data_IF_325132214201
#
_entry.id   IF_325132214201
#
_cell.length_a   1.000
_cell.length_b   1.000
_cell.length_c   1.000
_cell.angle_alpha   90.00
_cell.angle_beta   90.00
_cell.angle_gamma   90.00
#
_symmetry.space_group_name_H-M   'P 1'
#
loop_
_entity.id
_entity.type
_entity.pdbx_description
1 polymer ?
#
# COMPACT_ATOMS: atom_id res chain seq x y z
N UNK A 1 7.70 -66.90 42.20
CA UNK A 1 6.85 -66.44 42.08
C UNK A 1 6.75 -64.53 41.64
N UNK A 2 7.45 -64.14 40.47
CA UNK A 2 7.47 -63.00 40.09
C UNK A 2 8.33 -61.73 41.08
N UNK A 3 8.75 -61.25 40.11
CA UNK A 3 9.11 -60.75 39.03
C UNK A 3 10.55 -59.92 38.63
N UNK A 4 10.88 -60.47 37.30
CA UNK A 4 12.22 -59.92 36.40
C UNK A 4 12.39 -58.34 36.64
N UNK A 5 13.59 -57.01 36.29
CA UNK A 5 14.28 -57.64 35.38
C UNK A 5 15.16 -56.63 35.30
N UNK A 6 16.53 -56.33 35.58
CA UNK A 6 17.11 -55.58 34.06
C UNK A 6 17.38 -54.09 34.23
N UNK A 7 18.56 -53.28 34.56
CA UNK A 7 19.59 -52.63 33.84
C UNK A 7 20.35 -51.45 34.28
N UNK A 8 21.52 -51.93 34.64
CA UNK A 8 22.30 -51.45 33.67
C UNK A 8 22.83 -50.05 33.31
N UNK A 9 23.45 -49.06 33.90
CA UNK A 9 23.90 -47.99 33.10
C UNK A 9 25.52 -47.54 33.90
N UNK A 10 26.46 -47.57 34.27
CA UNK A 10 27.38 -47.15 32.68
C UNK A 10 27.96 -46.05 33.33
N UNK A 11 29.16 -45.86 33.51
CA UNK A 11 30.12 -44.95 33.98
C UNK A 11 30.83 -44.92 32.48
N UNK A 12 31.14 -43.38 32.54
CA UNK A 12 32.22 -43.14 31.55
C UNK A 12 32.65 -42.16 31.02
N UNK A 13 33.28 -40.81 31.62
CA UNK A 13 34.37 -39.77 30.82
C UNK A 13 33.73 -39.49 29.37
N UNK A 14 33.34 -38.09 28.80
CA UNK A 14 34.58 -37.73 28.27
C UNK A 14 34.48 -35.89 28.47
N UNK A 15 35.55 -35.71 28.02
CA UNK A 15 36.15 -34.12 27.66
C UNK A 15 35.30 -33.24 26.45
N UNK A 16 35.07 -32.28 26.44
CA UNK A 16 34.94 -31.35 25.18
C UNK A 16 35.12 -30.12 25.80
N UNK A 17 36.46 -29.86 24.86
CA UNK A 17 37.09 -28.71 24.31
C UNK A 17 36.10 -27.99 23.94
N UNK A 18 35.38 -26.44 23.88
CA UNK A 18 34.27 -25.48 23.76
C UNK A 18 35.09 -25.11 22.41
N UNK A 19 35.83 -24.89 21.68
CA UNK A 19 36.13 -24.04 20.86
C UNK A 19 34.88 -23.14 20.24
N UNK A 20 35.38 -22.03 20.75
CA UNK A 20 34.51 -20.22 20.18
C UNK A 20 34.81 -20.38 19.23
N UNK A 21 33.29 -20.89 18.55
CA UNK A 21 33.23 -20.56 17.06
C UNK A 21 32.82 -18.93 16.81
N UNK A 22 33.98 -17.78 16.76
CA UNK A 22 33.67 -16.38 16.29
C UNK A 22 32.93 -16.47 15.15
N UNK A 23 31.40 -16.20 14.88
CA UNK A 23 30.80 -16.09 14.07
C UNK A 23 31.52 -14.94 13.23
N UNK A 24 32.26 -14.98 12.56
CA UNK A 24 32.92 -13.65 11.13
C UNK A 24 32.08 -13.66 10.67
N UNK A 25 30.76 -12.62 10.83
CA UNK A 25 29.63 -11.85 9.64
C UNK A 25 30.40 -11.81 8.24
N UNK A 26 29.87 -12.30 6.93
CA UNK A 26 30.90 -11.19 5.75
C UNK A 26 30.59 -10.29 5.55
N UNK A 27 31.41 -9.40 5.70
CA UNK A 27 31.69 -8.04 4.90
C UNK A 27 30.73 -8.18 3.68
N UNK A 28 29.61 -7.61 3.61
CA UNK A 28 28.81 -6.83 2.59
C UNK A 28 26.83 -7.41 2.75
N UNK A 29 26.91 -7.48 3.50
CA UNK A 29 25.40 -7.95 3.48
C UNK A 29 24.68 -6.41 4.23
N UNK A 30 24.57 -5.99 3.06
CA UNK A 30 23.39 -4.60 3.33
C UNK A 30 22.01 -4.46 3.63
N UNK A 31 22.10 -5.32 5.28
CA UNK A 31 20.84 -5.05 5.53
C UNK A 31 19.64 -4.11 4.99
N UNK A 32 19.23 -4.34 3.83
CA UNK A 32 18.34 -3.56 3.87
C UNK A 32 17.50 -3.65 4.03
N UNK A 33 16.86 -2.11 5.73
CA UNK A 33 15.98 -1.97 6.40
C UNK A 33 14.92 -1.92 5.49
N UNK A 34 13.36 -2.68 5.04
CA UNK A 34 12.15 -2.36 4.74
C UNK A 34 12.03 -0.57 5.52
N UNK A 35 10.87 0.24 5.06
CA UNK A 35 10.35 1.51 5.56
C UNK A 35 9.98 1.06 7.31
N UNK A 36 10.29 1.89 7.47
CA UNK A 36 10.14 1.58 9.19
C UNK A 36 8.36 1.53 9.58
N UNK A 37 8.25 1.11 10.46
CA UNK A 37 6.92 1.09 11.07
C UNK A 37 6.79 3.02 11.52
N UNK A 38 7.39 3.86 11.92
CA UNK A 38 6.89 4.73 11.82
C UNK A 38 6.68 5.89 10.77
N UNK A 39 7.72 5.30 9.73
CA UNK A 39 7.11 5.81 8.20
C UNK A 39 5.83 5.64 7.88
N UNK A 40 5.53 4.81 8.08
CA UNK A 40 3.77 3.85 7.74
C UNK A 40 2.86 4.61 8.55
N UNK A 41 3.04 5.08 9.79
CA UNK A 41 2.49 5.78 10.84
C UNK A 41 2.51 7.07 10.62
N UNK A 42 3.22 8.12 10.07
CA UNK A 42 3.32 9.04 9.52
C UNK A 42 2.64 9.31 8.22
N UNK A 43 3.04 8.53 7.00
CA UNK A 43 1.71 8.46 6.18
C UNK A 43 0.56 7.86 6.53
N UNK A 44 -0.02 7.39 7.56
CA UNK A 44 -1.50 7.47 7.95
C UNK A 44 -1.83 8.14 8.90
N UNK A 45 -1.23 8.80 9.47
CA UNK A 45 -1.69 9.96 10.39
C UNK A 45 -1.65 11.33 9.25
N UNK A 46 -1.00 11.26 8.71
CA UNK A 46 -0.66 12.45 7.75
C UNK A 46 -2.19 12.71 6.68
N UNK A 47 -2.63 10.99 5.93
CA UNK A 47 -3.43 10.93 5.09
C UNK A 47 -4.50 11.14 6.14
N UNK A 48 -5.12 10.85 7.39
CA UNK A 48 -6.47 10.79 8.11
C UNK A 48 -6.60 12.35 8.16
N UNK A 49 -5.51 13.18 8.85
CA UNK A 49 -5.35 13.99 8.79
C UNK A 49 -5.84 15.23 7.65
N UNK A 50 -5.54 14.91 6.80
CA UNK A 50 -5.56 15.33 5.59
C UNK A 50 -7.18 15.37 4.80
N UNK A 51 -7.79 14.01 5.30
CA UNK A 51 -8.51 13.71 4.65
C UNK A 51 -9.87 14.12 5.82
N UNK A 52 -9.51 14.47 7.19
CA UNK A 52 -10.60 15.40 7.82
C UNK A 52 -10.98 16.45 7.87
N UNK A 53 -9.11 17.58 7.04
CA UNK A 53 -9.46 18.70 6.42
C UNK A 53 -10.11 18.58 5.54
N UNK A 54 -10.37 18.39 4.56
CA UNK A 54 -10.96 18.07 3.46
C UNK A 54 -12.54 17.49 3.55
N UNK A 55 -13.01 17.28 4.40
CA UNK A 55 -14.13 16.88 5.16
C UNK A 55 -14.91 18.08 5.63
N UNK A 56 -14.15 18.38 6.62
CA UNK A 56 -14.54 19.37 7.53
C UNK A 56 -14.47 20.42 6.80
N UNK A 57 -13.35 21.03 5.87
CA UNK A 57 -13.50 22.05 4.88
C UNK A 57 -14.27 22.40 3.97
N UNK A 58 -15.01 20.87 3.25
CA UNK A 58 -16.12 21.09 2.55
C UNK A 58 -17.66 21.27 3.15
N UNK A 59 -17.72 20.31 4.76
CA UNK A 59 -18.65 21.13 5.67
C UNK A 59 -18.96 22.34 6.08
N UNK A 60 -17.86 23.57 5.95
CA UNK A 60 -17.57 24.54 6.42
C UNK A 60 -17.72 25.71 4.83
N UNK A 61 -17.78 25.15 3.82
CA UNK A 61 -17.78 25.68 2.47
C UNK A 61 -16.61 26.42 2.29
N UNK A 62 -15.15 25.46 2.94
CA UNK A 62 -13.93 26.29 2.36
C UNK A 62 -13.42 25.12 1.49
N UNK A 63 -13.65 25.65 0.16
CA UNK A 63 -13.43 24.86 -1.08
C UNK A 63 -11.76 24.85 -1.02
N UNK A 64 -11.07 25.97 -0.73
CA UNK A 64 -9.47 25.65 -0.92
C UNK A 64 -8.72 24.82 0.18
N UNK A 65 -9.71 24.11 1.31
CA UNK A 65 -8.88 23.61 1.93
C UNK A 65 -8.11 22.01 1.74
N UNK A 66 -9.09 21.49 0.46
CA UNK A 66 -8.85 20.17 0.51
C UNK A 66 -8.24 20.29 -0.61
N UNK A 67 -7.32 20.83 -1.57
CA UNK A 67 -6.45 21.03 -2.52
C UNK A 67 -5.65 21.27 -1.87
N UNK A 68 -5.16 22.56 -0.49
CA UNK A 68 -4.18 22.64 0.24
C UNK A 68 -3.55 21.46 1.20
N UNK A 69 -4.65 20.74 1.81
CA UNK A 69 -4.02 19.52 2.67
C UNK A 69 -3.79 18.52 1.57
N UNK A 70 -4.19 18.27 0.38
CA UNK A 70 -3.48 17.48 -0.54
C UNK A 70 -2.14 17.92 -0.88
N UNK A 71 -2.13 19.12 -1.40
CA UNK A 71 -0.38 19.40 -1.70
C UNK A 71 0.66 19.20 -0.61
N UNK A 72 0.06 19.36 0.78
CA UNK A 72 0.63 18.82 2.03
C UNK A 72 1.14 17.61 1.84
N UNK A 73 0.20 16.88 1.72
CA UNK A 73 0.30 15.57 1.88
C UNK A 73 1.34 14.48 0.77
N UNK A 74 0.89 15.58 0.03
CA UNK A 74 1.85 15.10 -1.34
C UNK A 74 3.17 15.45 -1.44
N UNK A 75 3.34 16.53 -0.57
CA UNK A 75 4.68 17.31 -0.50
C UNK A 75 5.40 16.13 0.42
N UNK A 76 4.84 15.95 1.88
CA UNK A 76 5.48 15.02 2.89
C UNK A 76 5.84 13.48 1.89
N UNK A 77 4.53 12.91 1.18
CA UNK A 77 5.11 12.02 0.44
C UNK A 77 5.76 12.01 -0.34
N UNK A 78 6.36 12.85 -1.30
CA UNK A 78 7.40 13.07 -1.95
C UNK A 78 9.01 13.12 -1.69
N UNK A 79 8.61 13.91 -0.54
CA UNK A 79 10.10 13.96 0.11
C UNK A 79 10.35 12.45 1.04
N UNK A 80 9.42 11.47 1.59
CA UNK A 80 9.95 10.35 2.06
C UNK A 80 9.82 9.58 1.04
N UNK A 81 9.99 9.65 -0.73
CA UNK A 81 9.68 8.72 -1.54
C UNK A 81 10.82 8.58 -1.92
N UNK A 82 11.90 7.36 -2.19
CA UNK A 82 13.46 7.27 -3.45
C UNK A 82 13.16 7.36 -4.75
N UNK A 83 11.35 7.81 -4.96
CA UNK A 83 11.20 7.44 -6.71
C UNK A 83 9.92 8.56 -7.06
N UNK A 84 10.44 9.56 -6.59
CA UNK A 84 9.38 11.21 -6.90
C UNK A 84 8.62 10.43 -8.24
N UNK A 85 9.04 10.57 -9.05
CA UNK A 85 8.29 10.60 -10.85
C UNK A 85 7.56 9.49 -11.18
N UNK A 86 7.54 7.98 -10.16
CA UNK A 86 7.40 7.19 -10.75
C UNK A 86 5.95 7.12 -9.51
N UNK A 87 6.21 7.68 -8.86
CA UNK A 87 4.74 7.61 -7.33
C UNK A 87 4.15 8.74 -7.98
N UNK A 88 4.68 10.33 -8.24
CA UNK A 88 3.68 11.10 -8.79
C UNK A 88 3.03 10.21 -9.83
N UNK A 89 3.95 10.25 -11.11
CA UNK A 89 2.81 9.50 -12.21
C UNK A 89 1.66 8.33 -11.92
N UNK A 90 1.88 7.30 -10.64
CA UNK A 90 1.14 6.81 -10.05
C UNK A 90 -0.26 7.80 -9.74
N UNK A 91 0.42 8.50 -8.75
CA UNK A 91 -1.38 9.38 -7.98
C UNK A 91 -1.73 10.24 -9.01
N UNK A 92 -1.29 10.67 -10.30
CA UNK A 92 -1.73 11.29 -11.26
C UNK A 92 -2.52 10.35 -12.09
N UNK A 93 -2.56 9.27 -12.52
CA UNK A 93 -3.52 7.95 -13.13
C UNK A 93 -4.22 7.44 -11.53
N UNK A 94 -4.27 7.52 -10.57
CA UNK A 94 -5.41 7.04 -9.74
C UNK A 94 -6.25 8.44 -9.24
N UNK A 95 -6.15 9.84 -9.35
CA UNK A 95 -6.19 10.91 -9.47
C UNK A 95 -7.49 11.02 -10.69
N UNK A 96 -6.80 10.53 -11.85
CA UNK A 96 -7.79 10.99 -13.53
C UNK A 96 -9.11 9.76 -12.97
N UNK A 97 -8.67 8.43 -12.72
CA UNK A 97 -9.73 7.35 -12.27
C UNK A 97 -10.60 7.29 -11.42
N UNK A 98 -9.77 7.90 -10.16
CA UNK A 98 -11.01 8.27 -9.22
C UNK A 98 -12.14 9.45 -9.30
N UNK A 99 -11.86 10.55 -10.06
CA UNK A 99 -12.11 11.68 -9.90
C UNK A 99 -13.18 11.52 -11.49
N UNK A 100 -13.08 10.78 -12.66
CA UNK A 100 -13.95 10.26 -13.69
C UNK A 100 -15.35 9.65 -12.85
N UNK A 101 -14.83 8.79 -11.84
CA UNK A 101 -15.69 7.83 -11.37
C UNK A 101 -16.71 8.51 -10.54
N UNK A 102 -16.21 9.88 -9.56
CA UNK A 102 -16.72 10.31 -8.59
C UNK A 102 -17.53 11.60 -9.19
N UNK A 103 -16.79 11.95 -10.15
CA UNK A 103 -17.74 12.92 -10.72
C UNK A 103 -19.06 12.18 -11.71
N UNK A 104 -18.51 11.33 -12.57
CA UNK A 104 -20.09 10.34 -12.45
C UNK A 104 -20.93 10.03 -11.94
N UNK A 105 -21.02 10.05 -10.34
CA UNK A 105 -21.71 9.60 -8.87
C UNK A 105 -22.38 10.86 -8.80
N UNK A 106 -21.98 11.91 -8.96
CA UNK A 106 -22.44 13.28 -8.81
C UNK A 106 -23.60 13.56 -10.03
N UNK A 107 -23.10 12.93 -11.31
CA UNK A 107 -23.82 13.71 -12.62
C UNK A 107 -25.00 12.33 -12.34
N UNK A 108 -24.86 11.20 -11.67
CA UNK A 108 -25.60 10.27 -11.39
C UNK A 108 -26.48 10.50 -10.35
N UNK A 109 -26.65 11.67 -9.73
CA UNK A 109 -27.47 11.85 -8.36
C UNK A 109 -27.08 11.16 -7.19
N UNK A 110 -26.14 9.95 -7.43
CA UNK A 110 -26.10 9.41 -6.37
C UNK A 110 -25.32 9.42 -5.15
N UNK A 111 -24.58 11.05 -5.13
CA UNK A 111 -23.98 11.88 -4.37
C UNK A 111 -23.78 13.13 -4.57
N UNK A 112 -24.67 14.13 -3.81
CA UNK A 112 -24.48 15.69 -3.85
C UNK A 112 -23.74 15.88 -2.68
N UNK A 113 -23.09 17.14 -3.35
CA UNK A 113 -22.30 18.10 -2.08
C UNK A 113 -23.41 19.28 -1.21
N UNK A 114 -23.34 19.02 -0.06
CA UNK A 114 -24.21 19.54 0.65
C UNK A 114 -24.39 21.43 0.72
N UNK A 115 -23.10 21.89 0.60
CA UNK A 115 -23.07 23.27 0.31
C UNK A 115 -23.44 24.05 -1.26
N UNK A 116 -23.60 23.08 -1.97
CA UNK A 116 -23.90 23.58 -3.60
C UNK A 116 -22.77 24.07 -4.07
N UNK A 117 -21.70 23.37 -4.76
CA UNK A 117 -20.44 23.32 -5.12
C UNK A 117 -20.15 24.70 -5.72
N UNK A 118 -19.35 25.72 -5.57
CA UNK A 118 -19.08 26.88 -5.71
C UNK A 118 -18.56 26.66 -7.50
N UNK A 119 -19.16 25.92 -8.30
CA UNK A 119 -19.26 25.31 -9.73
C UNK A 119 -18.42 24.07 -9.54
N UNK A 120 -18.96 22.79 -10.44
CA UNK A 120 -18.52 21.71 -10.98
C UNK A 120 -16.85 21.58 -10.94
N UNK A 121 -16.23 22.19 -11.25
CA UNK A 121 -14.86 22.66 -11.04
C UNK A 121 -13.96 22.52 -9.70
N UNK A 122 -15.39 22.97 -8.82
CA UNK A 122 -14.66 23.04 -7.09
C UNK A 122 -14.77 21.49 -6.68
N UNK A 123 -16.22 20.99 -7.18
CA UNK A 123 -16.34 19.80 -7.06
C UNK A 123 -14.72 18.56 -7.26
N UNK A 124 -14.63 18.57 -8.53
CA UNK A 124 -13.63 18.25 -9.25
C UNK A 124 -12.64 18.32 -8.67
N UNK A 125 -12.18 19.51 -7.71
CA UNK A 125 -10.97 20.08 -7.43
C UNK A 125 -10.72 19.00 -5.92
N UNK A 126 -11.85 19.21 -4.98
CA UNK A 126 -12.03 18.58 -3.85
C UNK A 126 -12.35 16.86 -3.95
N UNK A 127 -12.48 16.27 -5.13
CA UNK A 127 -12.50 14.50 -4.84
C UNK A 127 -11.19 14.44 -5.77
N UNK A 128 -10.48 15.48 -6.34
CA UNK A 128 -9.46 15.04 -7.04
C UNK A 128 -7.93 15.13 -5.63
N UNK A 129 -8.15 15.87 -4.62
CA UNK A 129 -7.29 16.18 -3.41
C UNK A 129 -7.50 14.89 -2.93
N UNK A 130 -8.38 14.58 -2.92
CA UNK A 130 -9.27 13.03 -1.44
C UNK A 130 -8.24 12.12 -2.23
N UNK A 131 -8.76 11.97 -3.56
CA UNK A 131 -8.19 10.87 -4.69
C UNK A 131 -6.04 11.06 -4.31
N UNK A 132 -5.62 12.11 -4.42
CA UNK A 132 -4.47 12.28 -4.55
C UNK A 132 -3.87 12.18 -3.02
N UNK A 133 -4.51 12.36 -2.05
CA UNK A 133 -4.29 12.31 -0.17
C UNK A 133 -4.47 10.43 -0.45
N UNK A 134 -5.61 9.85 -0.88
CA UNK A 134 -5.55 8.33 -1.17
C UNK A 134 -4.54 7.55 -1.83
N UNK A 135 -4.35 8.28 -2.97
CA UNK A 135 -2.99 7.62 -4.07
C UNK A 135 -1.67 7.39 -3.15
N UNK A 136 -1.12 8.34 -2.26
CA UNK A 136 -0.02 8.61 -1.65
C UNK A 136 -0.16 7.53 -0.30
N UNK A 137 -1.02 6.98 -0.16
CA UNK A 137 -1.07 5.71 0.92
C UNK A 137 -0.74 4.55 0.35
N UNK A 138 -1.15 4.25 -1.15
CA UNK A 138 -1.17 2.65 -2.02
C UNK A 138 0.16 2.14 -2.06
N UNK A 139 1.30 2.72 -1.68
CA UNK A 139 2.68 2.18 -2.10
C UNK A 139 3.66 2.48 -0.68
N UNK A 140 2.70 3.10 0.39
CA UNK A 140 3.53 3.64 1.74
C UNK A 140 2.84 2.40 2.91
N UNK A 141 1.56 3.12 3.54
CA UNK A 141 0.33 2.48 4.23
C UNK A 141 -0.06 0.87 3.49
N UNK A 142 -0.32 0.91 2.31
CA UNK A 142 -1.14 -0.12 2.04
C UNK A 142 -0.03 -1.05 0.98
N UNK A 143 1.59 -0.75 1.02
CA UNK A 143 1.92 -1.60 0.33
C UNK A 143 2.08 -3.13 0.48
N UNK A 144 1.52 -3.70 1.75
CA UNK A 144 1.07 -5.10 1.72
C UNK A 144 -0.01 -5.37 0.71
N UNK A 145 -0.77 -4.53 0.70
CA UNK A 145 -1.90 -4.73 -0.37
C UNK A 145 -1.34 -4.82 -2.15
N UNK A 146 -0.31 -4.31 -2.42
CA UNK A 146 0.41 -4.44 -3.58
C UNK A 146 1.71 -5.43 -3.65
N UNK A 147 1.51 -6.29 -2.98
CA UNK A 147 2.19 -7.67 -3.27
C UNK A 147 1.39 -8.92 -3.46
N UNK A 148 0.95 -8.63 -4.61
CA UNK A 148 -0.45 -9.92 -5.37
C UNK A 148 -0.17 -11.01 -5.04
N UNK A 149 -0.60 -12.18 -4.40
CA UNK A 149 -1.32 -12.94 -4.30
C UNK A 149 -2.85 -13.20 -4.80
N UNK A 150 -3.14 -13.87 -5.36
CA UNK A 150 -5.00 -14.07 -6.46
C UNK A 150 -5.78 -13.99 -4.76
N UNK A 151 -5.56 -14.29 -4.00
CA UNK A 151 -6.28 -14.49 -2.18
C UNK A 151 -6.32 -12.86 -1.86
N UNK A 152 -5.06 -11.90 -2.25
CA UNK A 152 -5.57 -10.44 -1.79
C UNK A 152 -5.91 -9.97 -2.46
N UNK A 153 -6.22 -9.93 -3.91
CA UNK A 153 -7.67 -9.45 -4.53
C UNK A 153 -8.56 -9.35 -3.81
N UNK A 154 -9.42 -10.42 -3.34
CA UNK A 154 -10.55 -10.79 -2.80
C UNK A 154 -10.46 -9.74 -1.45
N UNK A 155 -9.53 -9.75 -0.69
CA UNK A 155 -9.27 -8.86 0.38
C UNK A 155 -9.25 -6.95 -0.21
N UNK A 156 -8.88 -6.85 -1.19
CA UNK A 156 -8.95 -5.61 -1.25
C UNK A 156 -10.15 -5.08 -1.90
N UNK A 157 -10.72 -6.07 -2.38
CA UNK A 157 -12.71 -5.79 -2.77
C UNK A 157 -13.08 -5.25 -1.36
N UNK A 158 -13.02 -6.60 -0.41
CA UNK A 158 -13.89 -6.35 0.76
C UNK A 158 -13.68 -5.35 1.53
N UNK A 159 -12.30 -4.99 1.42
CA UNK A 159 -11.45 -3.33 2.01
C UNK A 159 -12.34 -2.41 1.48
N UNK A 160 -12.57 -1.97 0.04
CA UNK A 160 -13.29 -1.17 -0.45
C UNK A 160 -14.47 -1.73 -0.46
N UNK A 161 -15.47 -2.26 -0.49
CA UNK A 161 -16.93 -2.53 -0.67
C UNK A 161 -17.69 -1.92 0.90
N UNK A 162 -16.33 -2.14 2.18
CA UNK A 162 -16.77 -1.65 3.20
C UNK A 162 -16.10 -0.14 3.21
N UNK A 163 -14.89 0.19 3.05
CA UNK A 163 -14.16 1.29 3.61
C UNK A 163 -15.01 2.52 2.82
N UNK A 164 -15.04 2.49 1.65
CA UNK A 164 -15.95 3.48 0.61
C UNK A 164 -17.23 3.85 0.94
N UNK A 165 -18.14 3.04 1.32
CA UNK A 165 -19.48 3.55 1.91
C UNK A 165 -19.26 4.08 2.86
N UNK A 166 -18.16 3.37 3.92
CA UNK A 166 -18.50 4.19 5.31
C UNK A 166 -17.82 5.27 5.66
N UNK A 167 -16.72 5.52 3.98
CA UNK A 167 -16.34 7.00 4.27
C UNK A 167 -17.65 8.17 3.30
N UNK A 168 -17.80 7.54 2.76
CA UNK A 168 -19.25 8.44 2.61
C UNK A 168 -20.39 8.66 3.40
N UNK A 169 -20.44 8.00 4.32
CA UNK A 169 -21.57 7.97 5.19
C UNK A 169 -21.17 8.74 6.51
N UNK A 170 -19.27 8.84 6.62
CA UNK A 170 -18.39 9.61 7.63
C UNK A 170 -18.74 11.23 6.76
N UNK A 171 -18.90 11.20 5.57
CA UNK A 171 -18.60 12.63 4.76
C UNK A 171 -20.17 13.43 4.95
N UNK A 172 -21.03 12.24 5.00
CA UNK A 172 -22.47 12.57 4.75
C UNK A 172 -23.05 13.12 6.28
N UNK A 173 -22.70 12.24 7.54
CA UNK A 173 -23.06 12.38 8.85
C UNK A 173 -21.59 13.76 9.44
N UNK A 174 -21.14 14.25 8.76
CA UNK A 174 -19.53 15.35 8.90
C UNK A 174 -20.60 16.93 8.42
N UNK A 175 -21.03 16.81 7.11
CA UNK A 175 -21.82 17.71 6.21
C UNK A 175 -20.75 17.78 5.01
N UNK A 176 -20.59 17.35 4.45
CA UNK A 176 -19.64 17.34 3.33
C UNK A 176 -20.35 16.77 2.10
N UNK A 177 -21.50 15.75 2.49
CA UNK A 177 -21.92 15.57 1.46
C UNK A 177 -23.35 15.23 1.61
N UNK A 178 -24.39 14.91 0.76
CA UNK A 178 -25.52 14.30 0.89
C UNK A 178 -25.90 13.16 0.17
N UNK A 179 -26.42 12.05 0.56
CA UNK A 179 -26.57 10.83 -0.10
C UNK A 179 -27.67 11.07 -0.09
N UNK A 180 -28.80 11.28 -1.45
CA UNK A 180 -30.10 11.66 -1.72
C UNK A 180 -30.96 10.32 -1.35
N UNK A 181 -30.50 8.93 -1.90
CA UNK A 181 -31.38 7.68 -1.77
C UNK A 181 -30.19 6.52 -0.61
N UNK A 182 -29.85 7.06 0.45
CA UNK A 182 -29.07 6.52 1.01
C UNK A 182 -29.28 4.80 0.92
N UNK A 183 -29.94 3.88 0.80
CA UNK A 183 -29.79 2.67 0.08
C UNK A 183 -29.50 2.39 -0.78
N UNK A 184 -29.94 2.88 -1.82
CA UNK A 184 -29.19 2.73 -3.29
C UNK A 184 -27.75 3.44 -3.31
N UNK A 185 -27.57 4.58 -2.64
CA UNK A 185 -26.29 5.04 -2.49
C UNK A 185 -25.18 4.23 -2.27
N UNK A 186 -25.46 4.03 -1.13
CA UNK A 186 -24.68 2.66 -0.30
C UNK A 186 -24.24 1.91 -0.94
N UNK A 187 -25.17 1.44 -1.94
CA UNK A 187 -25.18 -0.05 -2.63
C UNK A 187 -24.68 -0.06 -4.06
N UNK A 188 -24.18 1.46 -4.15
CA UNK A 188 -23.87 2.07 -5.48
C UNK A 188 -22.09 1.70 -5.00
N UNK A 189 -21.98 2.56 -4.10
CA UNK A 189 -20.55 2.76 -3.26
C UNK A 189 -19.94 1.45 -2.91
N UNK A 190 -20.58 0.99 -2.22
CA UNK A 190 -20.44 -0.95 -1.93
C UNK A 190 -19.42 -1.37 -3.03
N UNK A 191 -20.47 -1.70 -4.19
CA UNK A 191 -19.80 -1.66 -5.54
C UNK A 191 -19.05 -1.79 -6.07
N UNK A 192 -19.13 0.09 -6.76
CA UNK A 192 -18.07 0.68 -7.13
C UNK A 192 -16.91 0.49 -6.24
N UNK A 193 -16.86 0.15 -4.71
CA UNK A 193 -15.47 0.86 -4.46
C UNK A 193 -14.81 -0.75 -4.36
N UNK A 194 -15.70 -2.05 -4.33
CA UNK A 194 -15.08 -3.63 -4.22
C UNK A 194 -14.35 -3.55 -5.43
N UNK A 195 -14.95 -2.56 -6.77
CA UNK A 195 -14.14 -3.41 -7.84
C UNK A 195 -13.43 -1.95 -8.11
N UNK A 196 -12.92 -0.67 -7.81
CA UNK A 196 -12.54 0.27 -7.72
C UNK A 196 -10.79 0.24 -6.93
N UNK A 197 -10.92 -0.24 -5.51
CA UNK A 197 -9.91 -0.69 -5.21
C UNK A 197 -9.26 -1.50 -5.12
N UNK A 198 -9.49 -2.54 -6.17
CA UNK A 198 -8.51 -3.75 -6.75
C UNK A 198 -7.79 -3.64 -7.64
N UNK A 199 -8.51 -2.15 -8.38
CA UNK A 199 -8.15 -1.55 -9.63
C UNK A 199 -6.66 -0.57 -9.46
N UNK A 200 -7.38 0.07 -8.45
CA UNK A 200 -5.94 1.28 -8.27
C UNK A 200 -5.00 0.61 -7.50
N UNK A 201 -5.02 -0.69 -6.90
CA UNK A 201 -3.76 -1.36 -5.93
C UNK A 201 -3.15 -1.81 -7.25
N UNK A 202 -3.93 -2.44 -8.51
CA UNK A 202 -3.10 -3.06 -9.68
C UNK A 202 -2.22 -2.53 -10.41
N UNK A 203 -3.04 -1.05 -10.40
CA UNK A 203 -2.21 0.43 -11.12
C UNK A 203 -1.06 0.85 -10.13
N UNK A 204 -1.06 0.93 -9.00
CA UNK A 204 0.05 0.93 -8.19
C UNK A 204 1.29 -0.04 -7.72
N UNK A 205 0.73 -1.70 -7.70
CA UNK A 205 2.14 -2.57 -7.99
C UNK A 205 2.71 -2.48 -9.88
N UNK A 206 2.11 -1.71 -10.60
CA UNK A 206 2.79 -1.82 -11.79
C UNK A 206 3.73 -0.58 -11.72
N UNK A 207 3.56 0.36 -10.98
CA UNK A 207 4.03 1.71 -10.98
C UNK A 207 5.53 1.81 -10.10
N UNK A 208 5.09 0.87 -9.38
CA UNK A 208 6.32 0.66 -8.06
C UNK A 208 7.59 0.09 -8.88
N UNK A 209 8.62 1.17 -8.35
CA UNK A 209 9.81 0.61 -9.02
C UNK A 209 10.38 -1.11 -8.71
N UNK A 210 10.07 -1.48 -7.96
CA UNK A 210 10.06 -2.93 -7.64
C UNK A 210 9.83 -3.95 -8.36
N UNK A 211 9.18 -3.64 -9.66
CA UNK A 211 9.01 -4.21 -10.90
C UNK A 211 10.24 -4.38 -11.59
N UNK A 212 11.03 -3.29 -11.57
CA UNK A 212 11.98 -3.03 -12.96
C UNK A 212 13.38 -3.82 -12.20
N UNK A 213 13.28 -4.50 -11.54
CA UNK A 213 14.88 -5.69 -11.25
C UNK A 213 14.61 -6.75 -11.38
N UNK A 214 13.85 -7.43 -12.46
CA UNK A 214 13.82 -9.14 -12.59
C UNK A 214 14.31 -9.48 -14.02
N UNK A 215 15.20 -8.30 -14.90
CA UNK A 215 15.52 -8.92 -15.94
C UNK A 215 17.04 -8.14 -15.82
N UNK A 216 18.11 -9.02 -15.76
CA UNK A 216 19.35 -8.56 -14.98
C UNK A 216 19.77 -9.98 -15.06
N UNK A 217 20.27 -10.85 -15.77
CA UNK A 217 21.19 -12.00 -15.79
C UNK A 217 21.81 -12.40 -14.14
N UNK A 218 21.08 -13.64 -14.05
CA UNK A 218 21.81 -15.15 -13.28
C UNK A 218 23.58 -14.47 -13.57
N UNK A 219 24.34 -14.00 -12.71
CA UNK A 219 25.83 -14.36 -12.85
C UNK A 219 26.01 -15.75 -13.42
N UNK A 220 26.44 -15.53 -14.73
CA UNK A 220 27.31 -16.78 -15.83
C UNK A 220 28.45 -16.26 -15.05
N UNK A 221 28.80 -17.15 -13.88
CA UNK A 221 29.76 -17.38 -13.63
C UNK A 221 30.31 -18.14 -14.47
N UNK A 222 32.17 -18.07 -15.26
CA UNK A 222 32.63 -18.18 -15.55
C UNK A 222 33.04 -19.50 -14.91
N UNK A 223 32.62 -20.54 -16.11
CA UNK A 223 33.20 -22.12 -15.27
C UNK A 223 34.81 -21.96 -15.24
N UNK A 224 35.46 -22.18 -14.01
CA UNK A 224 37.10 -22.23 -14.08
C UNK A 224 37.70 -23.16 -15.50
N UNK A 225 38.73 -22.31 -16.21
CA UNK A 225 38.92 -23.00 -16.78
C UNK A 225 40.04 -24.24 -16.66
N UNK A 226 40.14 -24.78 -15.65
CA UNK A 226 40.94 -25.46 -15.16
C UNK A 226 39.99 -27.07 -15.22
N UNK A 227 39.04 -27.08 -15.84
CA UNK A 227 37.60 -28.57 -16.16
C UNK A 227 38.41 -28.79 -17.43
N UNK A 228 38.49 -27.68 -18.33
CA UNK A 228 39.05 -28.10 -20.02
C UNK A 228 40.25 -28.61 -20.24
N UNK A 229 41.18 -28.51 -19.21
CA UNK A 229 42.87 -29.33 -19.42
C UNK A 229 42.96 -30.87 -19.57
N UNK A 230 42.06 -31.03 -18.40
CA UNK A 230 42.68 -32.46 -18.01
C UNK A 230 41.94 -34.05 -19.15
N UNK A 231 40.98 -33.13 -19.76
CA UNK A 231 40.27 -34.25 -20.86
C UNK A 231 41.44 -34.61 -21.95
N UNK A 232 42.34 -33.63 -22.01
CA UNK A 232 42.79 -33.69 -23.65
C UNK A 232 44.12 -34.29 -23.54
N UNK A 233 44.46 -35.14 -22.14
CA UNK A 233 45.74 -35.96 -21.63
C UNK A 233 45.23 -36.81 -21.35
N UNK A 234 44.18 -38.03 -22.11
CA UNK A 234 43.94 -39.47 -21.40
C UNK A 234 44.16 -40.16 -22.41
#
# INVERSE_FOLDING_TARGET
>A
MIDRSANSAAAGHLTSSGTSAVLTTPPGSVVRSGPSAARKFINFTAFQGAWFACVLGAARGWWWAAPVAALAALAVHAALSPSRRAELGMVFRVVLLGLAIDVGLVLAGVVEMRHGSFGMMTTAAWFASLWACFATTLNSSMAWLTNLRRRRILVAALFGALGGPAAYMAGERLGAVTLPHASWSLAVLSAEWALLTPLVVLIAARCSPRCGRRSGSLPVTPEPVSARATEARG
#
